data_IF_742770117438
#
_entry.id   IF_742770117438
#
_cell.length_a   1.000
_cell.length_b   1.000
_cell.length_c   1.000
_cell.angle_alpha   90.00
_cell.angle_beta   90.00
_cell.angle_gamma   90.00
#
_symmetry.space_group_name_H-M   'P 1'
#
loop_
_entity.id
_entity.type
_entity.pdbx_description
1 polymer ?
#
# COMPACT_ATOMS: atom_id res chain seq x y z
N UNK A 1 -9.16 -7.63 -15.50
CA UNK A 1 -8.84 -7.53 -14.25
C UNK A 1 -7.68 -8.35 -13.71
N UNK A 2 -6.66 -7.57 -12.82
CA UNK A 2 -6.05 -8.83 -12.22
C UNK A 2 -6.65 -9.35 -11.32
N UNK A 3 -6.23 -10.77 -12.04
CA UNK A 3 -6.37 -12.28 -10.96
C UNK A 3 -5.99 -11.81 -9.18
N UNK A 4 -7.09 -11.86 -8.61
CA UNK A 4 -6.65 -11.76 -7.08
C UNK A 4 -6.15 -13.09 -6.34
N UNK A 5 -4.54 -13.22 -6.36
CA UNK A 5 -4.01 -14.46 -6.05
C UNK A 5 -4.43 -14.57 -4.37
N UNK A 6 -4.52 -15.55 -4.52
CA UNK A 6 -5.17 -16.32 -3.03
C UNK A 6 -4.13 -15.76 -1.77
N UNK A 7 -4.38 -15.31 -0.74
CA UNK A 7 -3.29 -15.03 0.52
C UNK A 7 -2.77 -16.27 1.01
N UNK A 8 -3.54 -17.25 0.84
CA UNK A 8 -2.56 -18.93 1.64
C UNK A 8 -1.46 -18.83 0.41
N UNK A 9 -1.90 -18.85 -0.64
CA UNK A 9 -0.73 -18.81 -2.01
C UNK A 9 0.51 -18.30 -1.64
N UNK A 10 0.07 -17.11 -1.19
CA UNK A 10 1.12 -15.76 -1.36
C UNK A 10 2.06 -16.38 0.19
N UNK A 11 1.02 -16.48 1.11
CA UNK A 11 1.88 -17.27 2.23
C UNK A 11 2.41 -18.17 1.92
N UNK A 12 2.40 -19.12 1.20
CA UNK A 12 2.71 -20.40 1.50
C UNK A 12 3.99 -20.00 0.26
N UNK A 13 4.00 -19.47 -0.40
CA UNK A 13 5.47 -19.00 -1.61
C UNK A 13 6.55 -18.34 -0.72
N UNK A 14 5.82 -17.07 0.24
CA UNK A 14 6.83 -16.85 0.93
C UNK A 14 7.71 -17.73 2.28
N UNK A 15 6.88 -18.72 2.95
CA UNK A 15 6.93 -20.03 3.58
C UNK A 15 8.07 -20.46 2.71
N UNK A 16 8.19 -20.93 1.31
CA UNK A 16 9.03 -22.03 0.94
C UNK A 16 10.11 -21.14 -0.01
N UNK A 17 10.10 -19.77 0.03
CA UNK A 17 11.37 -18.56 -0.20
C UNK A 17 12.23 -18.75 0.40
N UNK A 18 11.69 -18.53 2.02
CA UNK A 18 11.98 -17.99 3.58
C UNK A 18 12.85 -19.45 3.87
N UNK A 19 12.86 -20.52 3.62
CA UNK A 19 12.90 -21.76 3.53
C UNK A 19 14.42 -22.55 3.03
N UNK A 20 14.23 -21.94 1.80
CA UNK A 20 14.79 -22.74 1.04
C UNK A 20 15.98 -21.14 0.59
N UNK A 21 15.94 -19.74 0.76
CA UNK A 21 16.69 -18.58 -0.15
C UNK A 21 18.49 -19.29 0.12
N UNK A 22 18.77 -19.50 1.15
CA UNK A 22 20.05 -19.98 1.22
C UNK A 22 20.74 -21.74 0.28
N UNK A 23 19.55 -21.78 0.19
CA UNK A 23 19.75 -23.16 -0.96
C UNK A 23 20.28 -22.86 -3.11
N UNK A 24 20.24 -21.46 -2.74
CA UNK A 24 20.61 -21.00 -4.60
C UNK A 24 21.77 -19.60 -3.84
N UNK A 25 21.76 -19.43 -5.49
CA UNK A 25 22.67 -18.54 -5.74
C UNK A 25 22.32 -17.29 -5.23
N UNK A 26 21.13 -17.33 -5.26
CA UNK A 26 20.32 -16.21 -5.39
C UNK A 26 19.04 -16.31 -4.75
N UNK A 27 18.43 -14.78 -4.14
CA UNK A 27 16.69 -14.58 -4.27
C UNK A 27 16.07 -14.83 -5.17
N UNK A 28 16.70 -14.29 -6.40
CA UNK A 28 15.96 -14.17 -8.14
C UNK A 28 15.80 -15.66 -8.46
N UNK A 29 17.01 -16.19 -8.03
CA UNK A 29 16.79 -17.92 -8.27
C UNK A 29 15.88 -18.74 -7.95
N UNK A 30 15.84 -18.73 -6.38
CA UNK A 30 14.96 -19.25 -5.38
C UNK A 30 13.34 -18.75 -5.49
N UNK A 31 13.63 -17.63 -6.47
CA UNK A 31 11.78 -17.17 -6.84
C UNK A 31 11.54 -17.87 -7.85
N UNK A 32 12.55 -17.99 -8.62
CA UNK A 32 11.92 -18.56 -9.70
C UNK A 32 11.48 -19.70 -9.91
N UNK A 33 12.56 -20.70 -9.16
CA UNK A 33 12.24 -22.03 -9.12
C UNK A 33 10.91 -22.17 -7.77
N UNK A 34 10.40 -21.60 -6.95
CA UNK A 34 9.80 -21.63 -5.91
C UNK A 34 8.01 -21.16 -7.26
N UNK A 35 8.48 -19.83 -7.93
CA UNK A 35 7.65 -19.77 -8.60
C UNK A 35 6.84 -20.47 -9.58
N UNK A 36 7.55 -21.33 -10.35
CA UNK A 36 7.80 -22.49 -11.23
C UNK A 36 6.49 -23.39 -10.44
N UNK A 37 6.96 -23.81 -9.66
CA UNK A 37 6.70 -25.10 -8.27
C UNK A 37 4.65 -25.03 -8.17
N UNK A 38 4.75 -23.06 -7.80
CA UNK A 38 3.33 -22.57 -7.31
C UNK A 38 2.78 -22.17 -8.82
N UNK A 39 2.85 -22.08 -10.13
CA UNK A 39 1.97 -21.63 -11.47
C UNK A 39 2.42 -20.30 -11.00
N UNK A 40 3.30 -19.42 -10.39
CA UNK A 40 3.55 -18.19 -10.00
C UNK A 40 4.57 -17.58 -10.84
N UNK A 41 4.62 -16.37 -11.08
CA UNK A 41 5.45 -15.29 -12.28
C UNK A 41 6.62 -15.49 -11.17
N UNK A 42 7.91 -15.81 -11.06
CA UNK A 42 9.13 -14.82 -10.83
C UNK A 42 9.31 -13.91 -9.96
N UNK A 43 8.56 -12.86 -10.64
CA UNK A 43 9.05 -11.45 -10.55
C UNK A 43 7.38 -11.16 -9.19
N UNK A 44 6.39 -11.99 -9.42
CA UNK A 44 5.73 -11.57 -8.40
C UNK A 44 6.18 -12.16 -7.20
N UNK A 45 6.45 -13.72 -7.26
CA UNK A 45 7.04 -14.19 -5.77
C UNK A 45 8.22 -13.01 -5.21
N UNK A 46 9.32 -12.71 -5.92
CA UNK A 46 10.70 -11.73 -5.67
C UNK A 46 9.70 -10.65 -5.07
N UNK A 47 8.66 -9.83 -5.48
CA UNK A 47 8.09 -8.96 -4.64
C UNK A 47 7.71 -8.78 -3.79
N UNK A 48 7.06 -10.22 -3.39
CA UNK A 48 6.52 -10.71 -2.07
C UNK A 48 7.70 -10.32 -1.57
N UNK A 49 8.73 -11.61 -1.46
CA UNK A 49 10.17 -11.76 -0.80
C UNK A 49 10.60 -10.54 0.02
N UNK A 50 10.80 -9.31 -1.00
CA UNK A 50 11.28 -8.09 -1.05
C UNK A 50 10.49 -7.24 -0.20
N UNK A 51 9.90 -7.40 -0.18
CA UNK A 51 8.03 -6.58 0.72
C UNK A 51 8.35 -7.23 1.93
N UNK A 52 8.56 -8.41 2.25
CA UNK A 52 8.52 -9.17 3.72
C UNK A 52 9.58 -9.00 4.22
N UNK A 53 10.74 -8.68 3.67
CA UNK A 53 12.36 -8.41 3.94
C UNK A 53 11.89 -7.19 4.97
N UNK A 54 11.31 -6.09 4.10
CA UNK A 54 10.92 -5.12 4.32
C UNK A 54 10.13 -4.39 5.55
N UNK A 55 8.89 -5.05 5.77
CA UNK A 55 7.91 -5.42 6.69
C UNK A 55 8.72 -5.85 7.86
N UNK A 56 9.69 -6.73 7.89
CA UNK A 56 10.32 -7.20 8.93
C UNK A 56 11.77 -6.37 9.38
N UNK A 57 11.33 -5.41 8.92
CA UNK A 57 13.04 -4.59 8.78
C UNK A 57 14.54 -4.69 8.62
N UNK A 58 14.08 -6.35 7.62
CA UNK A 58 15.46 -6.40 7.05
C UNK A 58 16.17 -5.95 5.55
N UNK A 59 15.65 -5.24 5.87
CA UNK A 59 15.94 -4.01 4.17
C UNK A 59 15.41 -2.93 4.43
N UNK A 60 15.94 -1.96 3.77
CA UNK A 60 15.21 -0.50 4.09
C UNK A 60 14.19 -0.55 2.39
N UNK A 61 13.16 0.01 3.27
CA UNK A 61 11.83 0.31 2.43
C UNK A 61 10.93 0.85 2.94
N UNK A 62 9.43 1.13 1.88
CA UNK A 62 8.18 1.46 2.92
C UNK A 62 7.65 0.35 3.53
N UNK A 63 7.49 0.18 4.43
CA UNK A 63 6.38 -0.88 5.45
C UNK A 63 4.88 -0.82 4.59
N UNK A 64 4.68 -2.44 4.27
CA UNK A 64 2.81 -2.17 3.97
C UNK A 64 2.62 -1.72 5.09
N UNK A 65 2.23 -1.04 5.99
CA UNK A 65 1.65 -0.84 7.15
C UNK A 65 1.79 1.11 6.80
N UNK A 66 2.86 1.27 6.62
CA UNK A 66 3.48 3.00 6.97
C UNK A 66 2.83 3.32 5.24
N UNK A 67 2.69 2.90 4.30
CA UNK A 67 1.94 2.61 3.28
C UNK A 67 0.24 3.10 3.32
N UNK A 68 0.01 1.90 3.85
CA UNK A 68 -1.59 1.92 4.00
C UNK A 68 -1.56 2.75 5.23
N UNK A 69 -0.69 3.70 6.30
CA UNK A 69 -1.61 4.90 6.74
C UNK A 69 -1.12 5.93 5.99
N UNK A 70 0.36 6.40 5.45
CA UNK A 70 0.02 7.26 4.22
C UNK A 70 -1.61 7.65 4.14
N UNK A 71 -1.79 6.43 3.24
CA UNK A 71 -3.16 6.65 1.98
C UNK A 71 -4.28 7.39 3.03
N UNK A 72 -4.12 6.10 4.58
CA UNK A 72 -5.72 6.69 5.44
C UNK A 72 -5.88 8.26 5.71
N UNK A 73 -3.84 8.86 5.91
CA UNK A 73 -4.15 10.28 6.07
C UNK A 73 -4.09 11.09 4.91
N UNK A 74 -3.66 10.34 4.16
CA UNK A 74 -4.06 11.54 2.89
C UNK A 74 -5.78 11.38 2.11
N UNK A 75 -6.28 10.48 2.84
CA UNK A 75 -8.17 10.42 2.71
C UNK A 75 -8.79 11.14 3.18
N UNK A 76 -8.05 11.60 4.83
CA UNK A 76 -8.71 11.98 5.60
C UNK A 76 -7.98 13.84 5.52
N UNK A 77 -6.77 13.67 5.18
CA UNK A 77 -6.82 15.31 4.65
C UNK A 77 -7.21 15.83 3.96
N UNK A 78 -7.58 15.16 2.82
CA UNK A 78 -8.95 15.91 1.77
C UNK A 78 -10.55 15.70 2.33
N UNK A 79 -10.70 14.66 2.83
CA UNK A 79 -12.19 15.05 4.21
C UNK A 79 -11.93 16.32 4.10
N UNK A 80 -11.09 16.31 5.11
CA UNK A 80 -10.70 17.54 6.29
C UNK A 80 -10.67 19.10 5.32
N UNK A 81 -9.76 18.92 4.05
CA UNK A 81 -10.14 20.20 3.40
C UNK A 81 -11.34 20.15 2.39
N UNK A 82 -12.19 19.20 1.99
CA UNK A 82 -13.35 19.49 1.82
C UNK A 82 -14.41 19.93 2.52
N UNK A 83 -14.27 19.89 3.65
CA UNK A 83 -15.36 19.75 4.75
C UNK A 83 -14.77 21.56 5.14
N UNK A 84 -13.68 22.17 5.30
CA UNK A 84 -13.31 23.60 5.67
C UNK A 84 -13.52 24.58 4.27
N UNK A 85 -13.43 23.88 3.06
CA UNK A 85 -14.02 24.56 2.30
C UNK A 85 -15.71 25.12 2.13
N UNK A 86 -16.53 23.57 2.37
CA UNK A 86 -17.87 24.01 2.56
C UNK A 86 -18.06 25.05 3.82
N UNK A 87 -17.39 25.42 5.04
CA UNK A 87 -17.65 25.76 6.06
C UNK A 87 -16.57 27.47 5.68
N UNK A 88 -15.92 27.70 4.62
CA UNK A 88 -16.02 28.92 4.15
C UNK A 88 -16.61 29.59 3.18
N UNK A 89 -17.32 28.72 2.33
CA UNK A 89 -18.16 28.87 1.41
C UNK A 89 -19.23 29.53 2.41
N UNK A 90 -19.69 28.66 3.18
CA UNK A 90 -20.55 29.43 4.06
C UNK A 90 -20.73 30.57 5.44
N UNK A 91 -19.46 30.77 5.41
CA UNK A 91 -18.92 32.18 5.81
C UNK A 91 -18.83 33.22 5.40
N UNK A 92 -18.58 33.15 3.97
CA UNK A 92 -18.65 34.11 3.17
C UNK A 92 -20.20 34.16 2.56
N UNK A 93 -20.72 33.67 2.42
CA UNK A 93 -22.17 33.65 2.18
C UNK A 93 -22.80 34.36 3.03
N UNK A 94 -22.65 33.95 4.62
CA UNK A 94 -23.32 34.47 6.09
C UNK A 94 -22.88 35.98 6.21
N UNK A 95 -21.68 36.37 5.43
CA UNK A 95 -21.42 37.75 5.94
C UNK A 95 -21.99 38.55 4.75
N UNK A 96 -22.05 38.70 3.52
CA UNK A 96 -22.17 39.02 2.95
C UNK A 96 -24.44 38.98 2.76
N UNK A 97 -24.69 38.37 3.68
CA UNK A 97 -26.17 38.45 3.88
C UNK A 97 -26.53 39.74 5.11
N UNK A 98 -25.61 39.49 6.00
CA UNK A 98 -25.26 40.23 7.14
C UNK A 98 -24.68 41.82 6.76
N UNK A 99 -23.67 41.48 5.78
CA UNK A 99 -23.69 42.91 5.15
C UNK A 99 -25.21 44.31 5.53
N UNK A 100 -24.80 45.22 6.28
CA UNK A 100 -26.17 46.33 6.18
C UNK A 100 -26.41 47.64 5.19
N UNK A 101 -25.29 47.19 4.23
CA UNK A 101 -25.07 47.87 2.41
C UNK A 101 -25.75 47.36 1.77
N UNK A 102 -26.23 45.86 2.06
CA UNK A 102 -27.19 45.10 0.85
C UNK A 102 -28.33 44.85 1.45
N UNK A 103 -29.08 45.83 2.39
CA UNK A 103 -30.43 46.10 2.83
C UNK A 103 -30.56 46.98 1.67
#
# INVERSE_FOLDING_TARGET
>A
MPKKIDPAVKERALRMVSEHRGEYSSLTACCDQVGRRLGLGKETVRRWAVQADIDAGARPGVSTEESAEIKRLKAENRRLTEDLEIMRRASIFFAGELDPRNR
#
